data_IF_465093463722
#
_entry.id   IF_465093463722
#
_cell.length_a   1.000
_cell.length_b   1.000
_cell.length_c   1.000
_cell.angle_alpha   90.00
_cell.angle_beta   90.00
_cell.angle_gamma   90.00
#
_symmetry.space_group_name_H-M   'P 1'
#
loop_
_entity.id
_entity.type
_entity.pdbx_description
1 polymer ?
#
# COMPACT_ATOMS: atom_id res chain seq x y z
N UNK A 1 4.38 -26.58 -20.72
CA UNK A 1 5.12 -25.14 -19.52
C UNK A 1 4.95 -24.10 -19.95
N UNK A 2 4.42 -23.07 -19.22
CA UNK A 2 4.47 -21.61 -20.18
C UNK A 2 5.54 -20.90 -19.90
N UNK A 3 6.31 -20.51 -21.03
CA UNK A 3 7.70 -19.55 -20.52
C UNK A 3 7.39 -18.01 -21.13
N UNK A 4 7.84 -17.21 -19.88
CA UNK A 4 7.95 -15.91 -19.84
C UNK A 4 9.72 -15.96 -19.23
N UNK A 5 10.36 -14.52 -20.12
CA UNK A 5 11.52 -14.46 -19.04
C UNK A 5 11.32 -13.34 -18.24
N UNK A 6 10.14 -13.05 -17.86
CA UNK A 6 10.16 -12.16 -16.13
C UNK A 6 7.89 -12.77 -16.17
N UNK A 7 8.20 -13.29 -14.59
CA UNK A 7 6.89 -13.31 -14.44
C UNK A 7 6.87 -12.52 -12.90
N UNK A 8 5.62 -11.94 -12.46
CA UNK A 8 5.30 -10.96 -11.83
C UNK A 8 4.34 -11.97 -10.98
N UNK A 9 4.38 -12.00 -9.68
CA UNK A 9 3.10 -12.26 -8.95
C UNK A 9 2.51 -11.61 -8.18
N UNK A 10 1.07 -10.87 -8.22
CA UNK A 10 0.44 -10.35 -7.78
C UNK A 10 0.71 -8.66 -8.56
N UNK A 11 -0.77 -8.44 -9.46
CA UNK A 11 -1.23 -7.41 -10.27
C UNK A 11 -1.38 -5.79 -9.62
N UNK A 12 -1.16 -5.74 -8.20
CA UNK A 12 -1.37 -4.33 -7.68
C UNK A 12 -0.43 -3.51 -7.63
N UNK A 13 -0.03 -2.41 -7.26
CA UNK A 13 0.63 -0.97 -8.02
C UNK A 13 1.43 -1.63 -7.99
N UNK A 14 2.67 -2.16 -7.29
CA UNK A 14 4.19 -2.09 -7.42
C UNK A 14 4.61 -3.53 -8.57
N UNK A 15 3.50 -4.39 -9.08
CA UNK A 15 3.44 -5.35 -10.26
C UNK A 15 3.08 -4.84 -11.15
N UNK A 16 2.10 -4.07 -11.08
CA UNK A 16 2.03 -2.94 -12.72
C UNK A 16 2.43 -2.29 -12.88
N UNK A 17 3.18 -1.43 -12.19
CA UNK A 17 4.18 -0.34 -12.39
C UNK A 17 5.79 -1.27 -12.80
N UNK A 18 6.19 -2.37 -12.26
CA UNK A 18 7.35 -3.31 -12.64
C UNK A 18 6.86 -3.21 -13.94
N UNK A 19 6.27 -4.25 -14.60
CA UNK A 19 5.50 -4.91 -15.45
C UNK A 19 5.35 -3.69 -16.91
N UNK A 20 4.61 -2.52 -16.75
CA UNK A 20 4.73 -1.23 -17.38
C UNK A 20 5.99 -0.83 -17.43
N UNK A 21 7.01 -0.80 -16.85
CA UNK A 21 8.45 -0.20 -16.75
C UNK A 21 9.51 -1.39 -17.63
N UNK A 22 8.96 -2.70 -17.36
CA UNK A 22 9.32 -3.52 -18.50
C UNK A 22 9.30 -3.94 -19.88
N UNK A 23 7.72 -3.21 -19.98
CA UNK A 23 7.40 -2.79 -21.82
C UNK A 23 8.09 -1.63 -22.11
N UNK A 24 8.15 -0.75 -21.27
CA UNK A 24 9.22 0.14 -21.81
C UNK A 24 10.59 0.21 -21.95
N UNK A 25 11.09 -0.91 -21.69
CA UNK A 25 12.63 -1.33 -22.04
C UNK A 25 12.24 -2.97 -23.47
N UNK A 26 11.14 -2.69 -23.67
CA UNK A 26 10.66 -4.15 -24.40
C UNK A 26 10.77 -5.50 -23.70
N UNK A 27 10.86 -5.52 -22.71
CA UNK A 27 10.81 -6.89 -21.96
C UNK A 27 9.26 -7.11 -21.35
N UNK A 28 9.17 -8.78 -22.06
CA UNK A 28 7.59 -9.09 -22.87
C UNK A 28 7.58 -9.90 -20.47
N UNK A 29 6.56 -9.94 -20.30
CA UNK A 29 6.27 -10.29 -18.87
C UNK A 29 4.97 -10.67 -18.86
N UNK A 30 4.18 -11.96 -17.48
CA UNK A 30 3.15 -12.04 -17.45
C UNK A 30 3.01 -11.93 -15.81
N UNK A 31 1.97 -11.06 -15.61
CA UNK A 31 1.44 -11.39 -14.10
C UNK A 31 0.72 -12.39 -13.98
N UNK A 32 0.98 -12.96 -12.67
CA UNK A 32 -0.20 -13.71 -12.19
C UNK A 32 -0.82 -13.20 -11.08
N UNK A 33 -2.00 -12.98 -10.94
CA UNK A 33 -2.91 -12.44 -9.99
C UNK A 33 -4.13 -13.28 -9.27
N UNK A 34 -4.28 -13.47 -8.59
CA UNK A 34 -4.88 -14.21 -7.75
C UNK A 34 -6.50 -14.24 -8.54
N UNK A 35 -7.05 -12.78 -7.91
CA UNK A 35 -8.20 -11.73 -8.09
C UNK A 35 -7.78 -11.26 -9.69
N UNK A 36 -9.28 -11.65 -10.25
CA UNK A 36 -9.87 -10.81 -11.59
C UNK A 36 -10.04 -9.38 -11.26
N UNK A 37 -9.48 -8.67 -11.96
CA UNK A 37 -9.42 -6.67 -11.89
C UNK A 37 -10.40 -6.32 -12.80
N UNK A 38 -11.54 -5.36 -12.42
CA UNK A 38 -11.30 -4.39 -10.73
C UNK A 38 -11.58 -5.21 -9.94
N UNK A 39 -10.46 -4.76 -8.68
CA UNK A 39 -11.26 -5.75 -7.35
C UNK A 39 -10.90 -4.46 -6.20
N UNK A 40 -11.49 -4.99 -5.64
CA UNK A 40 -11.67 -3.99 -3.61
C UNK A 40 -10.43 -4.20 -3.39
N UNK A 41 -9.67 -3.32 -2.91
CA UNK A 41 -8.41 -3.43 -2.17
C UNK A 41 -8.64 -2.46 -1.00
N UNK A 42 -9.12 -2.83 0.58
CA UNK A 42 -8.58 -2.25 1.67
C UNK A 42 -7.31 -1.03 1.28
N UNK A 43 -8.02 0.48 1.47
CA UNK A 43 -6.79 1.05 1.82
C UNK A 43 -7.37 2.28 1.59
N UNK A 44 -7.25 3.75 2.40
CA UNK A 44 -7.64 5.11 2.23
C UNK A 44 -7.65 5.44 1.10
N UNK A 45 -6.79 5.00 0.01
CA UNK A 45 -6.21 5.58 -1.41
C UNK A 45 -5.71 6.66 -1.77
N UNK A 46 -4.84 6.63 -0.49
CA UNK A 46 -4.01 8.44 -0.49
C UNK A 46 -2.83 7.88 -1.05
N UNK A 47 -2.53 9.16 -2.33
CA UNK A 47 -1.38 8.96 -2.56
C UNK A 47 -0.62 10.70 -2.78
N UNK A 48 0.72 10.46 -2.54
CA UNK A 48 1.62 11.46 -2.74
C UNK A 48 1.92 11.94 -4.30
N UNK A 49 2.33 13.53 -4.68
CA UNK A 49 2.31 13.80 -5.44
C UNK A 49 3.95 13.24 -6.11
N UNK A 50 4.72 12.38 -5.38
CA UNK A 50 5.37 11.12 -6.13
C UNK A 50 4.79 10.39 -7.24
N UNK A 51 4.09 9.77 -7.04
CA UNK A 51 3.19 8.86 -7.63
C UNK A 51 3.21 9.51 -8.85
N UNK A 52 2.31 10.63 -8.97
CA UNK A 52 2.42 11.20 -9.98
C UNK A 52 3.41 10.90 -11.10
N UNK A 53 4.44 11.62 -10.54
CA UNK A 53 5.70 11.87 -10.91
C UNK A 53 6.25 10.45 -11.65
N UNK A 54 6.54 9.52 -10.70
CA UNK A 54 6.98 7.96 -10.71
C UNK A 54 6.60 7.49 -12.01
N UNK A 55 5.02 7.61 -12.29
CA UNK A 55 4.14 7.01 -13.03
C UNK A 55 3.87 7.80 -14.37
N UNK A 56 4.67 9.24 -15.07
CA UNK A 56 4.96 9.76 -15.57
C UNK A 56 3.16 10.55 -16.18
N UNK A 57 2.56 10.59 -15.51
CA UNK A 57 0.99 10.77 -15.36
C UNK A 57 1.03 12.46 -15.02
N UNK A 58 -0.06 13.00 -15.91
CA UNK A 58 -0.77 14.09 -15.14
C UNK A 58 -2.14 14.05 -14.69
N UNK A 59 -2.53 14.73 -13.66
CA UNK A 59 -3.50 14.03 -12.78
C UNK A 59 -4.68 14.65 -13.76
N UNK A 60 -4.53 15.57 -14.71
CA UNK A 60 -5.91 15.39 -15.93
C UNK A 60 -5.67 14.55 -16.78
N UNK A 61 -4.75 13.30 -17.02
CA UNK A 61 -4.78 12.15 -18.12
C UNK A 61 -5.05 11.20 -17.42
N UNK A 62 -5.35 11.40 -16.14
CA UNK A 62 -6.29 9.92 -15.08
C UNK A 62 -7.18 10.13 -15.25
N UNK A 63 -8.20 8.41 -16.29
CA UNK A 63 -9.51 8.94 -16.38
C UNK A 63 -10.59 8.55 -15.39
N UNK A 64 -10.42 8.59 -14.21
CA UNK A 64 -10.83 8.22 -13.20
C UNK A 64 -11.13 9.53 -12.06
N UNK A 65 -11.53 9.72 -10.98
CA UNK A 65 -11.57 10.59 -10.17
C UNK A 65 -9.91 11.04 -9.66
N UNK A 66 -9.49 12.10 -9.47
CA UNK A 66 -8.59 12.06 -8.61
C UNK A 66 -9.11 13.58 -7.66
N UNK A 67 -8.84 13.28 -6.10
CA UNK A 67 -9.37 14.34 -5.32
C UNK A 67 -7.97 15.04 -4.35
N UNK A 68 -8.04 16.17 -4.99
CA UNK A 68 -6.52 16.59 -4.60
C UNK A 68 -7.19 17.27 -3.01
N UNK A 69 -6.40 17.45 -2.38
CA UNK A 69 -6.21 18.29 -0.68
C UNK A 69 -4.60 19.10 -0.73
N UNK A 70 -5.16 20.14 -0.89
CA UNK A 70 -4.57 21.39 0.08
C UNK A 70 -3.90 21.69 1.43
N UNK A 71 -5.09 21.23 1.95
CA UNK A 71 -4.60 20.49 3.46
C UNK A 71 -5.65 19.32 3.95
N UNK A 72 -4.75 19.06 5.86
CA UNK A 72 -5.83 17.96 6.16
C UNK A 72 -6.01 18.48 7.73
N UNK A 73 -7.28 18.32 8.17
CA UNK A 73 -7.62 18.66 9.31
C UNK A 73 -7.23 17.38 10.98
N UNK A 74 -6.12 17.85 11.31
CA UNK A 74 -5.48 16.56 12.11
C UNK A 74 -6.17 17.04 13.55
N UNK A 75 -6.74 15.86 14.25
CA UNK A 75 -7.19 16.13 15.27
C UNK A 75 -6.07 15.47 16.21
N UNK A 76 -5.92 15.88 17.10
CA UNK A 76 -5.16 15.09 18.35
C UNK A 76 -5.73 16.52 20.00
N UNK A 77 -5.63 15.22 20.58
CA UNK A 77 -6.61 15.34 21.97
C UNK A 77 -7.63 16.29 22.07
N UNK A 78 -8.32 16.52 21.80
CA UNK A 78 -9.59 18.00 21.55
C UNK A 78 -9.20 18.97 21.09
N UNK A 79 -8.35 18.90 19.99
CA UNK A 79 -7.85 20.52 19.37
C UNK A 79 -7.57 19.25 17.78
N UNK A 80 -7.95 20.31 17.05
CA UNK A 80 -8.04 20.01 15.89
C UNK A 80 -7.00 21.25 15.41
N UNK A 81 -6.22 21.12 14.18
CA UNK A 81 -5.15 21.78 13.83
C UNK A 81 -5.06 21.82 11.81
N UNK A 82 -4.97 22.60 11.55
CA UNK A 82 -5.03 22.63 10.07
C UNK A 82 -3.61 22.44 9.69
N UNK A 83 -3.44 21.23 8.57
CA UNK A 83 -2.02 20.97 8.32
C UNK A 83 -1.99 21.04 6.75
N UNK A 84 -0.84 22.23 6.03
CA UNK A 84 -1.00 22.41 4.90
C UNK A 84 -0.12 21.68 4.06
N UNK A 85 -0.70 20.84 3.38
CA UNK A 85 0.11 19.45 2.64
C UNK A 85 -0.65 19.93 0.84
N UNK A 86 0.27 18.55 0.29
CA UNK A 86 -0.39 18.89 -1.32
C UNK A 86 -0.52 17.17 -1.27
N UNK A 87 -1.50 16.12 -1.16
CA UNK A 87 -1.88 15.33 -1.95
C UNK A 87 -3.08 14.75 -2.41
N UNK A 88 -3.27 13.84 -2.81
CA UNK A 88 -4.50 13.21 -3.48
C UNK A 88 -5.29 11.93 -2.90
N UNK A 89 -6.27 11.38 -3.29
CA UNK A 89 -7.03 10.45 -3.21
C UNK A 89 -7.37 10.01 -4.33
N UNK A 90 -7.36 8.60 -4.50
CA UNK A 90 -8.12 7.93 -5.65
C UNK A 90 -8.64 6.37 -4.70
N UNK A 91 -9.34 5.96 -5.81
CA UNK A 91 -10.25 5.05 -5.59
C UNK A 91 -9.48 3.68 -6.19
N UNK A 92 -8.90 2.22 -5.26
CA UNK A 92 -7.85 1.65 -5.89
C UNK A 92 -8.93 0.46 -6.60
N UNK A 93 -10.47 0.20 -6.42
CA UNK A 93 -11.07 -0.08 -7.45
C UNK A 93 -10.75 -0.13 -8.71
N UNK A 94 -10.42 1.79 -9.02
CA UNK A 94 -10.02 2.05 -10.56
C UNK A 94 -8.93 2.11 -10.33
N UNK A 95 -8.06 2.42 -9.46
CA UNK A 95 -6.35 2.90 -9.56
C UNK A 95 -5.91 1.37 -10.04
N UNK A 96 -6.20 0.82 -9.48
CA UNK A 96 -5.56 -0.26 -9.46
C UNK A 96 -6.02 -1.15 -11.04
N UNK A 97 -6.82 -1.52 -11.14
CA UNK A 97 -7.29 -1.93 -12.17
C UNK A 97 -6.56 -0.56 -13.67
N UNK A 98 -6.68 0.89 -13.79
CA UNK A 98 -6.20 1.30 -14.75
C UNK A 98 -4.51 0.96 -14.90
N UNK A 99 -3.94 0.64 -13.42
CA UNK A 99 -2.07 0.71 -13.87
C UNK A 99 -2.24 -0.57 -13.95
N UNK A 100 -2.73 -1.82 -13.88
CA UNK A 100 -2.82 -3.30 -14.37
C UNK A 100 -2.74 -2.77 -15.79
N UNK A 101 -3.82 -2.45 -16.69
CA UNK A 101 -4.36 -2.14 -18.04
C UNK A 101 -3.08 -1.30 -18.67
N UNK A 102 -2.89 -0.16 -17.80
CA UNK A 102 -1.93 0.36 -18.74
C UNK A 102 -0.37 -0.52 -18.67
N UNK A 103 -0.13 -1.49 -18.00
CA UNK A 103 1.36 -2.20 -17.74
C UNK A 103 1.36 -2.83 -19.65
N UNK A 104 0.60 -3.02 -20.19
CA UNK A 104 0.30 -3.68 -21.20
C UNK A 104 1.29 -5.31 -21.40
N UNK A 105 1.13 -5.65 -20.27
CA UNK A 105 1.49 -7.09 -20.25
C UNK A 105 0.46 -8.33 -19.99
N UNK A 106 0.89 -9.05 -20.24
CA UNK A 106 0.08 -10.43 -19.97
C UNK A 106 -0.46 -10.93 -18.67
N UNK A 107 -1.90 -11.16 -18.50
CA UNK A 107 -2.33 -11.33 -17.60
C UNK A 107 -3.00 -12.42 -17.12
N UNK A 108 -2.62 -13.37 -16.36
CA UNK A 108 -3.26 -14.04 -16.09
C UNK A 108 -3.83 -14.24 -14.36
N UNK A 109 -5.46 -14.67 -14.32
CA UNK A 109 -6.01 -14.70 -12.77
C UNK A 109 -5.48 -16.34 -12.47
N UNK A 110 -4.26 -16.05 -11.84
CA UNK A 110 -3.99 -17.49 -10.89
C UNK A 110 -3.53 -17.13 -9.52
N UNK A 111 -3.90 -17.94 -8.65
CA UNK A 111 -3.26 -18.51 -7.02
C UNK A 111 -1.86 -19.14 -7.13
N UNK A 112 -0.75 -18.41 -7.09
CA UNK A 112 0.60 -19.19 -7.31
C UNK A 112 0.24 -19.84 -5.42
N UNK A 113 0.42 -21.12 -5.61
CA UNK A 113 0.87 -22.12 -4.21
C UNK A 113 2.28 -22.74 -4.15
N UNK A 114 2.62 -23.14 -5.18
CA UNK A 114 3.99 -23.87 -5.38
C UNK A 114 4.76 -22.79 -6.12
N UNK A 115 6.11 -22.57 -5.68
CA UNK A 115 7.77 -21.89 -6.59
C UNK A 115 8.54 -22.45 -6.18
N UNK A 116 9.35 -23.21 -7.09
CA UNK A 116 10.86 -23.72 -7.06
C UNK A 116 11.60 -23.55 -7.72
N UNK A 117 13.16 -23.52 -7.81
CA UNK A 117 13.96 -23.10 -8.40
C UNK A 117 14.24 -24.43 -9.29
N UNK A 118 14.63 -24.52 -10.29
CA UNK A 118 15.15 -25.29 -10.98
C UNK A 118 16.08 -25.05 -12.09
N UNK A 119 17.52 -25.59 -11.88
CA UNK A 119 18.77 -25.38 -12.40
C UNK A 119 18.65 -23.02 -12.19
N UNK A 120 18.57 -22.85 -13.78
CA UNK A 120 18.80 -21.27 -13.84
C UNK A 120 17.18 -20.71 -13.77
N UNK A 121 16.32 -21.55 -13.90
CA UNK A 121 14.63 -21.20 -13.68
C UNK A 121 13.81 -20.85 -12.38
N UNK A 122 13.04 -20.50 -12.64
CA UNK A 122 11.96 -20.76 -11.28
C UNK A 122 10.73 -21.31 -12.03
N UNK A 123 9.95 -22.24 -11.55
CA UNK A 123 8.53 -22.77 -12.24
C UNK A 123 7.55 -22.56 -10.84
N UNK A 124 6.35 -22.45 -11.54
CA UNK A 124 5.40 -22.11 -10.42
C UNK A 124 4.17 -23.03 -11.09
N UNK A 125 3.91 -23.67 -9.96
CA UNK A 125 2.73 -24.77 -10.06
C UNK A 125 2.77 -25.82 -11.27
N UNK A 126 3.95 -25.98 -11.52
CA UNK A 126 4.22 -27.02 -12.55
C UNK A 126 3.70 -26.53 -14.02
N UNK A 127 3.14 -25.06 -14.59
CA UNK A 127 1.98 -24.54 -15.37
C UNK A 127 3.42 -23.25 -16.02
N UNK A 128 3.84 -22.82 -14.98
CA UNK A 128 4.87 -21.31 -15.82
C UNK A 128 6.00 -21.81 -15.14
N UNK A 129 7.37 -21.41 -16.11
CA UNK A 129 8.78 -21.06 -16.35
C UNK A 129 9.44 -19.54 -16.05
N UNK A 130 10.09 -18.69 -15.82
CA UNK A 130 11.03 -17.48 -15.79
C UNK A 130 12.20 -17.72 -15.69
N UNK A 131 12.88 -16.70 -15.97
CA UNK A 131 14.31 -16.58 -15.95
C UNK A 131 14.64 -15.61 -14.47
N UNK A 132 13.68 -14.60 -14.50
CA UNK A 132 13.45 -13.64 -13.35
C UNK A 132 11.97 -14.33 -11.92
N UNK A 133 11.87 -14.14 -11.39
CA UNK A 133 10.59 -13.69 -10.75
C UNK A 133 10.59 -12.74 -9.68
N UNK A 134 9.19 -11.83 -9.99
CA UNK A 134 8.88 -10.79 -8.99
C UNK A 134 7.74 -10.98 -8.06
N UNK A 135 8.37 -10.73 -6.80
CA UNK A 135 7.07 -10.95 -5.49
C UNK A 135 6.65 -9.71 -5.61
N UNK A 136 5.49 -9.60 -5.94
CA UNK A 136 4.64 -8.13 -5.62
C UNK A 136 3.35 -8.63 -5.13
N UNK A 137 2.94 -10.03 -4.24
CA UNK A 137 1.47 -10.16 -3.84
C UNK A 137 1.34 -9.82 -2.83
N UNK A 138 1.75 -8.38 -2.02
CA UNK A 138 1.77 -7.55 -1.21
C UNK A 138 2.18 -8.85 0.59
N UNK A 139 1.46 -8.23 1.71
CA UNK A 139 1.66 -9.17 3.04
C UNK A 139 1.44 -10.35 2.74
N UNK A 140 1.06 -10.84 2.02
CA UNK A 140 0.75 -12.59 2.17
C UNK A 140 1.53 -13.26 0.81
N UNK A 141 2.62 -12.68 -0.24
CA UNK A 141 3.17 -12.76 -1.18
C UNK A 141 3.47 -14.09 -1.04
N UNK A 142 3.59 -15.04 -1.78
CA UNK A 142 4.19 -16.96 -2.10
C UNK A 142 5.79 -16.75 -2.59
N UNK A 143 6.46 -15.37 -3.06
CA UNK A 143 7.58 -15.38 -3.28
C UNK A 143 8.36 -15.08 -1.92
N UNK A 144 7.77 -14.48 -1.49
CA UNK A 144 8.48 -13.71 -0.10
C UNK A 144 8.00 -15.00 1.08
N UNK A 145 7.06 -15.75 1.05
CA UNK A 145 6.96 -17.05 1.90
C UNK A 145 8.09 -17.94 1.56
N UNK A 146 8.37 -18.21 0.11
CA UNK A 146 9.11 -19.08 -0.54
C UNK A 146 10.63 -19.13 0.13
N UNK A 147 11.13 -17.93 -0.38
CA UNK A 147 12.34 -17.62 -0.57
C UNK A 147 13.33 -16.40 0.65
N UNK A 148 12.22 -15.90 1.00
CA UNK A 148 12.90 -14.42 2.00
C UNK A 148 12.14 -14.79 3.60
N UNK A 149 11.25 -15.70 3.82
CA UNK A 149 10.86 -15.14 5.15
C UNK A 149 11.75 -16.10 6.01
N UNK A 150 13.07 -16.55 5.97
CA UNK A 150 14.09 -16.89 6.85
C UNK A 150 14.99 -15.91 6.61
N UNK A 151 15.62 -14.92 5.88
CA UNK A 151 16.67 -14.55 5.54
C UNK A 151 16.01 -12.80 5.81
N UNK A 152 15.05 -12.38 5.98
CA UNK A 152 14.19 -11.34 5.77
C UNK A 152 12.84 -11.69 6.74
N UNK A 153 12.71 -12.13 8.13
CA UNK A 153 11.39 -12.19 8.66
C UNK A 153 11.12 -10.70 9.20
N UNK A 154 9.98 -10.67 8.94
CA UNK A 154 8.63 -9.45 9.54
C UNK A 154 8.47 -9.21 10.72
N UNK A 155 9.56 -8.13 11.48
CA UNK A 155 9.32 -7.78 13.02
C UNK A 155 7.76 -7.48 13.02
N UNK A 156 7.01 -8.49 14.39
CA UNK A 156 5.90 -8.77 14.46
C UNK A 156 5.65 -7.00 14.91
N UNK A 157 6.05 -6.50 15.68
CA UNK A 157 6.21 -4.82 16.45
C UNK A 157 5.94 -4.00 15.13
N UNK A 158 5.89 -4.78 13.87
CA UNK A 158 5.46 -3.49 12.60
C UNK A 158 4.22 -3.82 12.21
N UNK A 159 3.99 -4.98 12.60
CA UNK A 159 2.27 -5.36 11.78
C UNK A 159 1.30 -4.30 12.02
N UNK A 160 0.71 -3.76 11.20
CA UNK A 160 -0.64 -2.95 11.99
C UNK A 160 -2.13 -3.32 11.28
N UNK A 161 -2.63 -3.50 11.70
CA UNK A 161 -4.58 -4.06 11.55
C UNK A 161 -5.20 -2.69 10.82
N UNK A 162 -5.99 -2.78 10.11
CA UNK A 162 -6.80 -2.03 9.40
C UNK A 162 -8.22 -2.69 9.72
N UNK A 163 -9.40 -1.29 9.85
CA UNK A 163 -10.76 -1.89 9.74
C UNK A 163 -11.19 -0.26 8.98
N UNK A 164 -11.86 -0.56 7.70
CA UNK A 164 -11.94 0.62 6.97
C UNK A 164 -13.32 0.15 6.01
N UNK A 165 -13.62 0.93 5.47
CA UNK A 165 -15.64 1.05 4.55
C UNK A 165 -15.01 2.28 3.56
N UNK A 166 -15.40 1.78 2.38
CA UNK A 166 -15.26 2.39 1.41
C UNK A 166 -17.15 2.76 0.37
N UNK A 167 -17.56 3.80 0.51
CA UNK A 167 -18.91 3.79 0.44
C UNK A 167 -19.16 5.27 -0.51
N UNK A 168 -20.51 4.83 -1.38
CA UNK A 168 -21.12 6.03 -1.61
C UNK A 168 -21.80 6.50 -0.54
N UNK A 169 -21.32 8.38 -0.59
CA UNK A 169 -21.93 9.09 0.34
C UNK A 169 -22.02 10.62 -0.13
N UNK A 170 -22.92 11.64 0.23
CA UNK A 170 -23.24 12.35 0.14
C UNK A 170 -22.87 13.26 1.12
N UNK A 171 -21.11 13.32 1.01
CA UNK A 171 -20.37 14.08 1.96
C UNK A 171 -20.33 15.93 1.83
N UNK A 172 -21.13 16.60 2.64
CA UNK A 172 -20.84 17.78 3.09
C UNK A 172 -19.53 18.43 3.58
N UNK A 173 -18.45 17.77 3.88
CA UNK A 173 -17.17 18.34 4.16
C UNK A 173 -16.10 17.62 3.41
N UNK A 174 -15.60 18.40 2.54
CA UNK A 174 -14.64 17.93 1.61
C UNK A 174 -13.62 18.26 2.32
N UNK A 175 -13.05 18.27 3.23
CA UNK A 175 -11.49 18.00 4.03
C UNK A 175 -11.52 16.62 4.01
N UNK A 176 -9.93 16.30 4.32
CA UNK A 176 -9.22 15.06 4.81
C UNK A 176 -9.32 15.35 6.59
N UNK A 177 -9.90 14.26 7.29
CA UNK A 177 -9.67 14.57 8.42
C UNK A 177 -8.83 13.26 8.89
N UNK A 178 -7.61 13.83 9.97
CA UNK A 178 -6.91 12.67 10.83
C UNK A 178 -7.28 12.87 12.42
N UNK A 179 -7.31 11.85 12.89
CA UNK A 179 -7.20 11.84 14.21
C UNK A 179 -5.86 10.89 14.70
N UNK A 180 -5.14 11.58 15.68
CA UNK A 180 -4.40 10.90 16.56
C UNK A 180 -4.27 10.60 17.67
N UNK A 181 -4.14 9.47 18.29
CA UNK A 181 -4.03 9.06 19.37
C UNK A 181 -5.84 8.94 20.13
N UNK A 182 -6.88 9.07 18.59
CA UNK A 182 -8.05 8.99 19.77
C UNK A 182 -8.19 8.07 20.36
N UNK A 183 -9.04 8.10 21.74
CA UNK A 183 -8.84 6.97 22.43
C UNK A 183 -7.74 5.63 22.71
N UNK A 184 -6.75 6.32 22.35
CA UNK A 184 -5.58 5.83 23.03
C UNK A 184 -5.12 4.54 22.03
N UNK A 185 -5.85 4.67 20.41
CA UNK A 185 -5.44 3.84 19.62
C UNK A 185 -4.16 4.18 19.01
N UNK A 186 -2.84 3.08 19.26
CA UNK A 186 -1.58 3.30 18.70
C UNK A 186 -1.52 3.32 17.13
N UNK A 187 -2.08 4.32 16.62
CA UNK A 187 -1.90 4.18 15.38
C UNK A 187 -3.01 6.17 14.81
N UNK A 188 -3.87 6.19 14.18
CA UNK A 188 -4.61 6.98 13.54
C UNK A 188 -6.09 6.41 12.66
N UNK A 189 -6.96 7.15 13.29
CA UNK A 189 -7.97 7.01 12.29
C UNK A 189 -8.28 8.02 11.25
N UNK A 190 -8.72 7.99 10.47
CA UNK A 190 -9.37 8.85 9.26
C UNK A 190 -10.63 8.85 8.60
N UNK A 191 -11.00 10.14 7.87
CA UNK A 191 -11.97 10.22 6.85
C UNK A 191 -11.23 11.18 5.41
N UNK A 192 -11.63 10.43 4.82
CA UNK A 192 -11.40 10.57 3.60
C UNK A 192 -11.92 10.88 2.26
N UNK A 193 -12.59 11.93 1.88
CA UNK A 193 -13.44 12.25 0.78
C UNK A 193 -13.06 11.73 -0.81
N UNK A 194 -13.10 10.72 -1.36
CA UNK A 194 -13.31 10.74 -2.66
C UNK A 194 -14.05 11.82 -3.79
N UNK A 195 -13.34 11.58 -5.37
CA UNK A 195 -14.24 12.04 -6.17
C UNK A 195 -15.26 11.28 -6.47
N UNK A 196 -16.56 11.77 -6.96
CA UNK A 196 -17.43 10.93 -7.67
C UNK A 196 -18.58 10.54 -6.54
N UNK A 197 -18.28 11.29 -5.35
CA UNK A 197 -19.36 11.25 -4.05
C UNK A 197 -19.42 9.81 -3.36
N UNK A 198 -18.16 9.36 -3.18
CA UNK A 198 -17.50 7.86 -2.36
C UNK A 198 -16.52 8.87 -1.07
N UNK A 199 -16.85 8.03 -0.01
CA UNK A 199 -16.14 8.28 1.04
C UNK A 199 -15.69 7.09 1.56
N UNK A 200 -13.87 7.09 2.00
CA UNK A 200 -13.60 6.32 2.57
C UNK A 200 -13.33 6.68 4.43
N UNK A 201 -13.71 5.69 5.11
CA UNK A 201 -13.52 5.62 6.55
C UNK A 201 -12.37 4.58 6.99
N UNK A 202 -11.64 4.72 7.86
CA UNK A 202 -10.85 3.98 8.50
C UNK A 202 -10.37 4.17 9.49
N UNK A 203 -9.74 3.05 10.34
CA UNK A 203 -8.59 2.86 11.75
C UNK A 203 -7.61 2.55 11.10
N UNK A 204 -6.17 2.59 11.69
CA UNK A 204 -5.19 1.84 11.66
C UNK A 204 -4.41 1.58 13.01
N UNK A 205 -4.14 1.12 13.36
CA UNK A 205 -2.99 0.66 14.65
C UNK A 205 -2.47 -0.59 14.68
N UNK A 206 -0.98 -0.40 15.35
CA UNK A 206 -0.33 -1.75 15.65
C UNK A 206 -0.57 -2.61 16.51
N UNK A 207 -0.56 -4.01 16.15
CA UNK A 207 -1.46 -4.92 16.47
C UNK A 207 -0.75 -5.07 17.98
N UNK A 208 0.26 -5.45 17.95
CA UNK A 208 1.25 -6.06 19.27
C UNK A 208 1.22 -4.50 20.53
N UNK A 209 0.90 -3.59 20.23
CA UNK A 209 0.20 -2.16 20.81
C UNK A 209 -1.15 -2.21 21.50
N UNK A 210 -1.95 -2.95 20.67
CA UNK A 210 -3.11 -2.78 20.74
C UNK A 210 -3.62 -3.94 22.40
N UNK A 211 -2.78 -5.17 21.64
CA UNK A 211 -2.69 -6.33 22.42
C UNK A 211 -2.42 -5.87 23.72
N UNK A 212 -1.34 -5.11 24.36
CA UNK A 212 -0.77 -4.52 25.26
C UNK A 212 -1.84 -4.00 26.16
N UNK A 213 -2.29 -3.15 25.32
CA UNK A 213 -3.18 -2.39 25.87
C UNK A 213 -4.65 -2.72 25.89
N UNK A 214 -4.74 -4.29 26.19
CA UNK A 214 -5.96 -4.97 26.38
C UNK A 214 -6.57 -4.71 25.49
N UNK A 215 -6.50 -3.99 24.00
CA UNK A 215 -7.69 -3.77 23.15
C UNK A 215 -7.58 -4.15 22.14
N UNK A 216 -8.52 -4.07 21.14
CA UNK A 216 -8.54 -4.54 19.72
C UNK A 216 -9.46 -3.34 19.08
N UNK A 217 -8.59 -3.90 17.53
CA UNK A 217 -9.42 -2.90 16.29
C UNK A 217 -10.86 -2.66 16.54
N UNK A 218 -11.54 -3.02 16.74
CA UNK A 218 -13.01 -3.54 16.38
C UNK A 218 -13.97 -2.60 17.74
N UNK A 219 -13.09 -2.52 19.02
CA UNK A 219 -13.83 -1.75 20.12
C UNK A 219 -13.21 -0.42 19.26
N UNK A 220 -12.06 -0.03 18.98
CA UNK A 220 -11.56 1.21 18.21
C UNK A 220 -12.93 1.82 17.04
N UNK A 221 -12.89 0.67 16.08
CA UNK A 221 -13.92 1.26 15.30
C UNK A 221 -15.11 1.52 15.82
N UNK A 222 -15.76 0.91 16.62
CA UNK A 222 -16.77 1.43 17.36
C UNK A 222 -17.21 2.67 18.05
N UNK A 223 -16.11 3.11 18.18
CA UNK A 223 -15.90 4.20 19.17
C UNK A 223 -15.23 5.47 17.92
N UNK A 224 -14.58 4.94 16.66
CA UNK A 224 -14.68 6.05 15.88
C UNK A 224 -15.92 6.21 15.21
N UNK A 225 -16.76 5.54 14.26
CA UNK A 225 -17.99 5.48 14.25
C UNK A 225 -18.88 6.80 14.83
N UNK A 226 -18.83 6.29 16.41
CA UNK A 226 -19.94 6.84 17.05
C UNK A 226 -19.11 8.43 16.90
N UNK A 227 -17.86 9.15 17.16
CA UNK A 227 -17.31 10.09 17.02
C UNK A 227 -17.59 10.89 15.60
N UNK A 228 -17.68 9.82 14.38
CA UNK A 228 -18.19 10.88 13.02
C UNK A 228 -19.49 10.94 13.19
N UNK A 229 -20.55 10.33 13.52
CA UNK A 229 -21.96 10.60 14.12
C UNK A 229 -22.32 11.60 15.07
N UNK A 230 -21.39 11.78 15.57
CA UNK A 230 -21.31 12.41 16.88
C UNK A 230 -20.68 14.20 15.80
N UNK A 231 -19.84 14.04 15.31
CA UNK A 231 -19.26 15.39 14.61
C UNK A 231 -19.77 15.81 13.24
N UNK A 232 -21.38 14.55 13.31
CA UNK A 232 -21.97 14.86 12.12
C UNK A 232 -21.34 14.98 10.30
N UNK A 233 -20.26 14.19 10.78
CA UNK A 233 -19.66 13.75 9.32
C UNK A 233 -19.93 12.11 8.80
N UNK A 234 -20.69 11.56 9.31
CA UNK A 234 -21.45 10.21 8.66
C UNK A 234 -22.62 10.47 9.84
N UNK A 235 -23.70 10.16 8.85
CA UNK A 235 -24.92 9.82 9.32
C UNK A 235 -25.95 9.54 8.70
N UNK A 236 -26.70 8.52 9.19
CA UNK A 236 -27.51 7.30 8.39
C UNK A 236 -27.24 6.47 7.96
N UNK A 237 -25.52 5.74 8.07
CA UNK A 237 -25.22 5.06 7.25
C UNK A 237 -24.93 3.64 8.57
N UNK A 238 -24.97 2.60 8.11
CA UNK A 238 -24.82 1.08 8.32
C UNK A 238 -23.83 0.99 8.26
N UNK A 239 -22.24 1.05 9.26
CA UNK A 239 -21.03 0.42 8.69
C UNK A 239 -20.58 -1.13 8.22
N UNK A 240 -20.56 -1.28 7.24
CA UNK A 240 -19.88 -2.83 7.22
C UNK A 240 -18.01 -2.90 7.07
N UNK A 241 -17.33 -2.29 8.03
CA UNK A 241 -15.94 -2.25 7.69
C UNK A 241 -15.43 -3.84 7.57
N UNK A 242 -14.21 -3.93 6.73
CA UNK A 242 -13.65 -5.20 6.64
C UNK A 242 -12.22 -4.63 7.06
N UNK A 243 -11.53 -5.87 7.04
CA UNK A 243 -10.12 -5.83 8.11
C UNK A 243 -8.85 -6.07 6.62
N UNK A 244 -8.01 -5.50 6.94
CA UNK A 244 -6.36 -5.50 6.45
C UNK A 244 -5.36 -5.44 7.59
N UNK A 245 -4.38 -5.85 7.26
CA UNK A 245 -2.44 -6.21 7.65
C UNK A 245 -1.90 -6.08 7.02
N UNK A 246 -0.85 -5.01 7.35
CA UNK A 246 0.64 -5.24 6.28
C UNK A 246 1.29 -4.52 7.58
N UNK A 247 2.75 -4.53 6.95
CA UNK A 247 4.10 -4.25 7.48
C UNK A 247 4.55 -2.49 7.42
N UNK A 248 4.79 -2.08 8.37
CA UNK A 248 4.87 -0.81 8.41
C UNK A 248 6.81 -0.84 8.20
N UNK A 249 7.65 -0.24 7.11
CA UNK A 249 9.01 -0.51 6.65
C UNK A 249 9.85 -0.57 8.13
N UNK A 250 10.68 -1.82 8.33
CA UNK A 250 11.70 -1.45 8.63
C UNK A 250 13.09 -1.35 8.38
N UNK A 251 14.27 -1.95 8.87
CA UNK A 251 15.34 -2.19 8.07
C UNK A 251 15.18 -3.44 7.26
N UNK A 252 15.59 -3.24 5.50
CA UNK A 252 15.27 -4.44 4.51
C UNK A 252 16.15 -4.30 4.47
N UNK A 253 17.01 -5.95 4.93
CA UNK A 253 18.54 -5.88 3.75
C UNK A 253 18.81 -6.75 2.90
N UNK A 254 17.51 -7.19 2.66
CA UNK A 254 17.86 -8.51 1.37
C UNK A 254 16.18 -8.16 0.91
N UNK A 255 16.20 -7.60 -0.71
CA UNK A 255 15.30 -8.08 -1.34
C UNK A 255 15.04 -8.74 -2.79
N UNK A 256 16.25 -9.12 -2.78
CA UNK A 256 16.90 -10.00 -4.30
C UNK A 256 18.17 -10.92 -4.13
N UNK A 257 17.59 -12.14 -4.15
CA UNK A 257 17.98 -13.51 -4.03
C UNK A 257 18.50 -13.20 -5.46
N UNK A 258 19.66 -13.79 -6.21
CA UNK A 258 19.66 -14.06 -7.90
C UNK A 258 18.75 -13.01 -8.59
N UNK A 259 18.10 -13.69 -8.93
CA UNK A 259 17.31 -12.92 -10.21
C UNK A 259 15.69 -13.30 -9.69
N UNK A 260 15.58 -13.31 -8.33
CA UNK A 260 14.38 -13.45 -7.53
C UNK A 260 14.10 -11.76 -6.68
N UNK A 261 12.81 -10.98 -6.85
CA UNK A 261 12.83 -9.25 -6.35
C UNK A 261 12.11 -9.25 -5.82
N UNK A 262 12.15 -8.73 -4.53
CA UNK A 262 10.44 -8.37 -3.79
C UNK A 262 10.58 -7.16 -3.82
N UNK A 263 9.42 -6.80 -3.74
CA UNK A 263 8.37 -4.87 -4.04
C UNK A 263 7.30 -4.73 -3.22
N UNK A 264 7.22 -3.53 -3.30
CA UNK A 264 5.59 -3.34 -2.42
C UNK A 264 5.55 -3.90 -1.02
N UNK A 265 4.47 -4.28 -0.43
CA UNK A 265 4.20 -4.78 0.81
C UNK A 265 4.67 -6.22 0.87
N UNK A 266 5.10 -6.69 0.01
CA UNK A 266 5.77 -8.04 0.02
C UNK A 266 6.99 -7.69 0.41
N UNK A 267 7.93 -6.64 0.21
CA UNK A 267 9.42 -6.46 0.96
C UNK A 267 8.85 -5.51 1.69
N UNK A 268 7.96 -5.21 2.47
CA UNK A 268 7.45 -4.20 4.19
C UNK A 268 7.61 -2.84 3.69
N UNK A 269 7.12 -2.44 2.51
CA UNK A 269 7.82 -0.87 2.23
C UNK A 269 6.86 0.01 2.73
N UNK A 270 5.62 0.13 2.98
CA UNK A 270 5.17 0.93 3.62
C UNK A 270 5.33 2.01 4.53
N UNK A 271 5.49 3.22 4.29
CA UNK A 271 6.15 4.23 5.13
C UNK A 271 5.44 4.47 6.67
N UNK A 272 6.89 4.76 7.32
CA UNK A 272 7.32 4.98 8.90
C UNK A 272 5.98 5.72 9.57
N UNK A 273 5.74 6.40 9.19
CA UNK A 273 5.00 8.04 9.89
C UNK A 273 3.32 8.05 9.25
N UNK A 274 2.90 7.15 8.10
CA UNK A 274 1.66 7.10 7.76
C UNK A 274 1.27 5.58 7.00
N UNK A 275 2.29 4.66 6.98
CA UNK A 275 1.63 3.86 6.96
C UNK A 275 1.24 3.51 4.83
N UNK A 276 1.27 4.71 4.02
CA UNK A 276 1.72 4.67 2.91
C UNK A 276 2.40 3.83 1.95
N UNK A 277 1.85 3.15 1.33
CA UNK A 277 1.89 1.96 1.14
C UNK A 277 2.41 1.91 -0.87
N UNK A 278 1.66 2.85 -1.69
CA UNK A 278 1.00 3.01 -3.00
C UNK A 278 2.54 3.79 -3.44
N UNK A 279 2.51 4.46 -3.15
CA UNK A 279 3.91 5.08 -3.65
C UNK A 279 5.11 4.07 -3.53
N UNK A 280 5.47 3.91 -2.50
CA UNK A 280 6.80 2.77 -2.42
C UNK A 280 6.43 1.47 -3.12
N UNK A 281 5.34 1.25 -3.35
CA UNK A 281 4.74 0.01 -4.09
C UNK A 281 5.33 0.29 -5.93
N UNK A 282 4.74 1.67 -5.99
CA UNK A 282 5.24 1.96 -7.68
C UNK A 282 6.38 2.31 -7.96
N UNK A 283 7.61 2.96 -6.97
CA UNK A 283 8.65 3.17 -6.47
C UNK A 283 9.79 1.74 -7.34
N UNK A 284 8.86 1.06 -6.19
CA UNK A 284 10.02 -0.13 -5.87
C UNK A 284 9.50 -1.05 -7.47
N UNK A 285 8.45 -1.17 -8.24
CA UNK A 285 8.50 -1.52 -9.27
C UNK A 285 9.04 -1.56 -10.09
N UNK A 286 9.44 -0.01 -10.39
CA UNK A 286 10.11 0.63 -11.10
C UNK A 286 11.77 0.07 -10.92
N UNK A 287 12.00 0.41 -9.91
CA UNK A 287 13.47 -0.35 -9.69
C UNK A 287 13.83 -1.52 -10.03
N UNK A 288 12.93 -2.27 -9.85
CA UNK A 288 13.29 -3.98 -10.07
C UNK A 288 13.22 -4.15 -11.41
N UNK A 289 12.24 -3.48 -12.64
CA UNK A 289 12.51 -3.92 -13.64
C UNK A 289 13.63 -2.92 -14.31
N UNK A 290 14.41 -2.13 -13.75
CA UNK A 290 15.58 -1.28 -14.13
C UNK A 290 16.65 -2.01 -13.57
N UNK A 291 16.90 -2.98 -12.68
CA UNK A 291 17.60 -4.08 -11.90
C UNK A 291 17.38 -5.05 -12.97
N UNK A 292 16.70 -5.86 -13.51
CA UNK A 292 16.56 -6.62 -14.63
C UNK A 292 16.80 -6.11 -15.59
N UNK A 293 16.90 -5.35 -15.95
CA UNK A 293 17.06 -4.61 -17.36
C UNK A 293 18.49 -4.39 -17.36
N UNK A 294 19.25 -3.76 -16.57
CA UNK A 294 20.13 -3.51 -16.59
C UNK A 294 21.88 -4.38 -15.86
N UNK A 295 20.89 -5.67 -15.29
CA UNK A 295 21.71 -6.86 -14.59
C UNK A 295 22.22 -6.16 -13.46
N UNK A 296 21.82 -5.17 -12.51
CA UNK A 296 22.77 -4.42 -11.64
C UNK A 296 21.54 -4.74 -10.60
N UNK A 297 22.23 -4.99 -9.06
CA UNK A 297 21.87 -5.28 -7.73
C UNK A 297 20.13 -4.11 -8.18
N UNK A 298 19.14 -4.55 -6.96
CA UNK A 298 17.69 -3.57 -6.21
C UNK A 298 18.63 -2.99 -5.49
N UNK A 299 18.64 -2.00 -5.59
CA UNK A 299 18.60 -0.83 -4.63
C UNK A 299 17.36 0.08 -4.29
N UNK A 300 16.65 -0.08 -3.15
CA UNK A 300 15.57 0.69 -2.34
C UNK A 300 15.85 1.73 -1.92
N UNK A 301 17.45 2.84 -2.16
CA UNK A 301 17.75 3.78 -1.25
C UNK A 301 16.68 4.95 -2.10
N UNK A 302 16.16 5.11 -3.11
CA UNK A 302 15.57 6.09 -3.86
C UNK A 302 13.97 5.86 -3.61
N UNK A 303 13.15 4.78 -2.52
CA UNK A 303 11.99 4.64 -1.57
C UNK A 303 11.81 5.48 -0.80
N UNK A 304 10.92 6.15 -0.68
CA UNK A 304 10.71 7.18 0.07
C UNK A 304 10.39 6.28 1.74
N UNK A 305 10.96 6.70 2.62
CA UNK A 305 10.67 6.09 3.68
C UNK A 305 9.55 6.68 4.82
N UNK A 306 9.46 8.23 4.37
CA UNK A 306 7.92 8.95 5.00
C UNK A 306 7.38 9.28 3.90
N UNK A 307 6.18 9.54 4.19
CA UNK A 307 5.22 10.34 3.39
C UNK A 307 5.10 12.21 3.54
N UNK A 308 5.96 12.37 4.84
CA UNK A 308 5.67 13.58 4.88
C UNK A 308 7.11 14.18 4.73
N UNK A 309 7.58 15.50 4.57
CA UNK A 309 9.27 15.69 4.55
C UNK A 309 9.23 16.19 5.80
N UNK A 310 10.42 14.60 5.80
CA UNK A 310 11.41 14.75 7.62
C UNK A 310 11.64 16.08 8.11
N UNK A 311 11.88 16.94 7.37
CA UNK A 311 12.00 18.56 7.90
C UNK A 311 10.55 19.06 8.62
N UNK A 312 9.55 18.81 7.90
CA UNK A 312 8.71 19.37 9.23
C UNK A 312 8.60 18.53 10.48
N UNK A 313 8.27 20.07 11.96
CA UNK A 313 8.51 19.52 12.88
C UNK A 313 7.08 18.60 13.14
N UNK A 314 5.75 18.71 12.64
CA UNK A 314 4.97 17.71 12.99
C UNK A 314 4.96 16.20 12.30
N UNK A 315 6.26 15.99 11.04
CA UNK A 315 6.32 14.56 10.37
C UNK A 315 7.70 14.00 12.12
N UNK A 316 8.28 15.28 12.36
CA UNK A 316 9.46 14.44 13.77
C UNK A 316 8.48 13.94 14.78
N UNK A 317 7.54 14.98 15.09
CA UNK A 317 6.69 14.98 16.20
C UNK A 317 5.46 13.30 16.24
N UNK A 318 5.32 13.20 15.12
CA UNK A 318 4.13 11.95 14.55
C UNK A 318 5.29 10.83 14.57
N UNK A 319 6.45 10.81 14.23
CA UNK A 319 7.69 9.65 14.00
C UNK A 319 7.96 9.53 15.20
N UNK A 320 8.10 10.44 16.13
CA UNK A 320 8.86 10.09 17.68
C UNK A 320 7.57 9.82 18.38
N UNK A 321 6.33 9.89 17.64
CA UNK A 321 4.94 9.84 19.06
C UNK A 321 5.01 8.00 18.07
N UNK A 322 4.76 7.88 17.51
CA UNK A 322 4.06 6.87 16.77
C UNK A 322 5.13 5.28 16.89
N UNK A 323 6.71 5.61 16.81
CA UNK A 323 7.77 5.08 17.64
C UNK A 323 7.67 5.19 19.18
N UNK A 324 7.74 6.38 20.05
CA UNK A 324 8.53 6.25 21.55
C UNK A 324 7.35 6.48 22.32
N UNK A 325 6.13 5.37 22.11
CA UNK A 325 5.66 4.81 22.60
C UNK A 325 5.75 3.86 23.11
N UNK A 326 7.07 3.57 23.89
CA UNK A 326 7.86 2.26 24.51
C UNK A 326 6.45 1.20 25.60
N UNK A 327 6.84 -0.02 24.82
CA UNK A 327 6.12 -0.91 25.61
C UNK A 327 6.16 -0.62 27.34
#
# INVERSE_FOLDING_TARGET
MIYYKVIIVGGGPAGSSCAWKLKEYGIDCLILDKQKFPRTKLCAGWITPWVIIDLKIKVNDYPYGIREFNRFNIHIFNKEVALKVHQYAIRRYEFDSWLLQRSGAAINTHEVEDIRKDGDYYVIDDQYRCEYLVGAGGTHCPVYRTFFKQINPRAKDRLVMTLEEEFSYDYHDVNCHLWFLYNKLPGYSWYVPKSEGYLNIGIGGFLEKLKANNDDIKNQWQSFTKELERLSLVKDHHFDAKGYSYYIRNAVDSVQIDNIFLIGDAAGLATKDMGEGIGPAVKSGILAAEAITSGKKLSLNSVKKNSFPTYSTFGKLLIKYLFSLKM
#
